data_IF_318228035460
#
_entry.id   IF_318228035460
#
_cell.length_a   1.000
_cell.length_b   1.000
_cell.length_c   1.000
_cell.angle_alpha   90.00
_cell.angle_beta   90.00
_cell.angle_gamma   90.00
#
_symmetry.space_group_name_H-M   'P 1'
#
loop_
_entity.id
_entity.type
_entity.pdbx_description
1 polymer ?
#
# COMPACT_ATOMS: atom_id res chain seq x y z
N UNK A 1 -20.17 5.45 8.32
CA UNK A 1 -19.06 5.32 7.15
C UNK A 1 -17.26 5.95 7.80
N UNK A 2 -16.47 5.10 7.81
CA UNK A 2 -15.12 5.24 7.92
C UNK A 2 -13.83 6.07 6.67
N UNK A 3 -13.22 6.25 7.18
CA UNK A 3 -12.45 6.59 6.06
C UNK A 3 -10.66 6.50 6.76
N UNK A 4 -10.30 5.39 6.44
CA UNK A 4 -8.88 5.30 6.78
C UNK A 4 -7.67 5.60 5.52
N UNK A 5 -7.12 6.51 6.61
CA UNK A 5 -5.87 6.77 5.69
C UNK A 5 -4.63 6.01 5.97
N UNK A 6 -3.79 5.17 4.83
CA UNK A 6 -2.82 4.36 5.01
C UNK A 6 -1.42 4.80 4.21
N UNK A 7 -0.51 5.18 5.30
CA UNK A 7 1.04 5.36 4.75
C UNK A 7 1.72 4.29 3.77
N UNK A 8 2.09 4.52 2.52
CA UNK A 8 2.91 3.50 1.50
C UNK A 8 4.27 3.12 2.19
N UNK A 9 4.68 1.94 2.01
CA UNK A 9 5.89 1.53 2.82
C UNK A 9 6.99 2.17 2.27
N UNK A 10 7.94 1.28 2.92
CA UNK A 10 9.54 1.83 2.65
C UNK A 10 9.37 1.96 1.21
N UNK A 11 9.61 3.10 0.42
CA UNK A 11 10.16 3.23 -1.14
C UNK A 11 11.50 3.25 -1.79
N UNK A 12 12.27 2.91 -3.16
CA UNK A 12 13.57 3.15 -3.50
C UNK A 12 13.79 4.61 -3.50
N UNK A 13 15.23 5.30 -3.52
CA UNK A 13 14.94 6.15 -3.66
C UNK A 13 14.41 6.82 -4.91
N UNK A 14 14.26 8.13 -5.58
CA UNK A 14 14.83 8.50 -6.63
C UNK A 14 15.65 8.66 -7.26
N UNK A 15 16.23 8.10 -8.57
CA UNK A 15 17.58 8.30 -9.01
C UNK A 15 17.46 8.88 -10.97
N UNK A 16 18.68 9.13 -11.47
CA UNK A 16 18.64 9.54 -12.56
C UNK A 16 17.59 8.76 -13.39
N UNK A 17 17.89 7.45 -13.15
CA UNK A 17 16.64 6.57 -14.32
C UNK A 17 15.85 5.96 -13.69
N UNK A 18 15.31 6.29 -12.33
CA UNK A 18 14.04 6.42 -12.14
C UNK A 18 13.32 7.48 -11.33
N UNK A 19 12.70 7.77 -12.19
CA UNK A 19 11.50 8.77 -12.03
C UNK A 19 10.38 8.76 -10.68
N UNK A 20 10.41 9.92 -9.91
CA UNK A 20 10.08 9.78 -8.58
C UNK A 20 8.40 8.79 -8.49
N UNK A 21 7.81 8.57 -9.59
CA UNK A 21 6.54 8.10 -10.12
C UNK A 21 6.60 6.75 -10.19
N UNK A 22 7.51 6.18 -10.97
CA UNK A 22 8.20 4.59 -10.62
C UNK A 22 9.08 3.90 -9.85
N UNK A 23 9.38 4.89 -8.77
CA UNK A 23 9.76 4.22 -7.37
C UNK A 23 8.77 3.48 -6.98
N UNK A 24 9.50 1.96 -6.89
CA UNK A 24 8.89 0.87 -6.28
C UNK A 24 9.03 0.85 -4.37
N UNK A 25 8.68 -0.71 -3.99
CA UNK A 25 8.62 -0.21 -2.43
C UNK A 25 9.68 -1.40 -2.89
N UNK A 26 10.36 -0.87 -1.66
CA UNK A 26 11.85 -1.90 -0.80
C UNK A 26 11.53 -3.03 -0.59
N UNK A 27 12.35 -4.48 -0.08
CA UNK A 27 11.24 -5.77 0.53
C UNK A 27 10.80 -4.89 1.48
N UNK A 28 11.32 -3.98 2.60
CA UNK A 28 11.25 -3.90 3.83
C UNK A 28 9.94 -2.90 3.96
N UNK A 29 9.83 -2.01 2.81
CA UNK A 29 8.71 -1.50 2.49
C UNK A 29 7.35 -2.53 2.33
N UNK A 30 7.49 -3.46 1.63
CA UNK A 30 6.73 -4.62 1.15
C UNK A 30 6.28 -5.34 2.30
N UNK A 31 7.41 -5.57 3.42
CA UNK A 31 6.97 -6.02 4.94
C UNK A 31 6.00 -5.40 5.62
N UNK A 32 6.44 -4.10 5.31
CA UNK A 32 5.72 -3.06 6.15
C UNK A 32 4.28 -2.87 5.88
N UNK A 33 4.22 -3.08 4.26
CA UNK A 33 2.49 -2.88 4.19
C UNK A 33 1.87 -3.84 4.47
N UNK A 34 2.48 -5.19 4.44
CA UNK A 34 1.63 -6.39 4.87
C UNK A 34 1.48 -6.41 5.97
N UNK A 35 2.02 -5.69 7.11
CA UNK A 35 1.89 -5.81 8.09
C UNK A 35 0.70 -5.15 8.78
N UNK A 36 0.48 -3.83 8.14
CA UNK A 36 -0.53 -2.87 7.83
C UNK A 36 -1.93 -3.34 8.02
N UNK A 37 -1.49 -4.11 6.74
CA UNK A 37 -2.49 -4.40 5.82
C UNK A 37 -3.62 -5.81 6.26
N UNK A 38 -2.81 -6.74 7.25
CA UNK A 38 -3.18 -7.70 8.12
C UNK A 38 -4.02 -7.21 9.18
N UNK A 39 -3.57 -5.85 10.25
CA UNK A 39 -3.94 -5.86 11.09
C UNK A 39 -5.17 -4.76 10.76
N UNK A 40 -5.51 -4.24 9.57
CA UNK A 40 -6.38 -3.66 8.74
C UNK A 40 -7.45 -4.40 8.14
N UNK A 41 -7.11 -5.44 8.12
CA UNK A 41 -7.65 -7.16 6.77
C UNK A 41 -9.04 -7.04 8.50
N UNK A 42 -7.91 -7.11 10.13
CA UNK A 42 -9.12 -7.97 11.08
C UNK A 42 -10.31 -7.09 11.12
N UNK A 43 -9.77 -5.29 11.41
CA UNK A 43 -10.63 -4.67 11.96
C UNK A 43 -11.72 -4.46 10.04
N UNK A 44 -11.62 -4.72 9.20
CA UNK A 44 -12.61 -4.58 7.65
C UNK A 44 -13.11 -5.91 7.65
N UNK A 45 -12.79 -6.78 8.43
CA UNK A 45 -13.43 -8.10 8.11
C UNK A 45 -15.51 -8.07 7.69
N UNK A 46 -15.70 -8.61 7.02
CA UNK A 46 -17.13 -8.49 6.47
C UNK A 46 -17.72 -7.16 6.25
N UNK A 47 -16.80 -6.42 5.89
CA UNK A 47 -16.93 -4.88 5.55
C UNK A 47 -16.77 -4.60 3.70
N UNK A 48 -17.98 -4.40 3.05
CA UNK A 48 -17.22 -3.73 1.75
C UNK A 48 -16.91 -2.46 2.12
N UNK A 49 -15.32 -2.58 1.09
CA UNK A 49 -14.49 -1.48 1.39
C UNK A 49 -14.19 -0.91 -0.11
N UNK A 50 -13.52 0.67 -0.24
CA UNK A 50 -13.26 0.88 -1.72
C UNK A 50 -11.83 1.14 -1.71
N UNK A 51 -11.11 0.71 -2.00
CA UNK A 51 -9.91 1.59 -1.61
C UNK A 51 -9.36 2.64 -2.97
N UNK A 52 -8.73 3.65 -2.58
CA UNK A 52 -8.05 4.63 -3.74
C UNK A 52 -6.73 5.14 -3.48
N UNK A 53 -6.75 5.18 -4.64
CA UNK A 53 -4.87 5.32 -4.36
C UNK A 53 -4.37 6.63 -5.44
N UNK A 54 -3.20 7.01 -5.52
CA UNK A 54 -2.29 7.79 -5.96
C UNK A 54 -1.77 6.81 -7.29
N UNK A 55 -1.92 7.40 -8.50
CA UNK A 55 -1.27 6.51 -9.65
C UNK A 55 0.32 6.19 -9.25
N UNK A 56 0.86 6.53 -8.79
CA UNK A 56 2.67 6.22 -8.26
C UNK A 56 2.93 4.60 -7.88
N UNK A 57 3.84 4.37 -8.32
CA UNK A 57 3.89 3.12 -8.03
C UNK A 57 3.87 2.35 -6.63
N UNK A 58 4.66 3.24 -5.77
CA UNK A 58 4.65 2.77 -4.56
C UNK A 58 3.08 2.70 -3.74
N UNK A 59 2.24 3.57 -4.27
CA UNK A 59 0.73 3.54 -3.34
C UNK A 59 -0.22 2.50 -4.31
N UNK A 60 0.22 1.89 -5.72
CA UNK A 60 -0.24 1.22 -6.37
C UNK A 60 0.03 -0.56 -5.15
N UNK A 61 1.57 -0.43 -5.18
CA UNK A 61 2.33 -1.81 -4.69
C UNK A 61 1.04 -2.03 -3.38
N UNK A 62 1.27 -0.48 -2.53
CA UNK A 62 0.71 -0.66 -1.21
C UNK A 62 -0.67 -1.16 -1.13
N UNK A 63 -1.77 -0.64 -1.90
CA UNK A 63 -2.85 -0.60 -2.36
C UNK A 63 -3.06 -2.71 -2.33
N UNK A 64 -1.99 -2.99 -3.55
CA UNK A 64 -2.19 -4.24 -4.08
C UNK A 64 -2.04 -5.41 -2.87
N UNK A 65 -1.21 -5.10 -1.58
CA UNK A 65 -0.81 -5.91 -0.65
C UNK A 65 -2.00 -5.74 0.11
N UNK A 66 -2.90 -4.71 0.47
CA UNK A 66 -3.80 -4.46 1.29
C UNK A 66 -4.91 -5.15 0.60
N UNK A 67 -5.17 -5.29 -0.84
CA UNK A 67 -6.50 -5.95 -1.41
C UNK A 67 -6.07 -7.56 -1.34
N UNK A 68 -5.06 -7.68 -1.51
CA UNK A 68 -4.62 -9.28 -1.15
C UNK A 68 -5.18 -9.71 0.24
N UNK A 69 -4.78 -8.74 1.41
CA UNK A 69 -5.09 -9.21 2.89
C UNK A 69 -6.79 -9.05 3.30
N UNK A 70 -7.42 -8.46 2.64
CA UNK A 70 -8.43 -8.17 2.74
C UNK A 70 -9.85 -8.88 1.98
N UNK A 71 -9.37 -9.28 0.68
CA UNK A 71 -10.31 -10.01 0.00
C UNK A 71 -10.11 -11.43 -0.16
#
# INVERSE_FOLDING_TARGET
MYIILMRHGEAEPETEDIANKNRSLTPKGMRQARKSARILSKFLKDNPIRIFTSPYQRTRQTAGILAEECF
#
